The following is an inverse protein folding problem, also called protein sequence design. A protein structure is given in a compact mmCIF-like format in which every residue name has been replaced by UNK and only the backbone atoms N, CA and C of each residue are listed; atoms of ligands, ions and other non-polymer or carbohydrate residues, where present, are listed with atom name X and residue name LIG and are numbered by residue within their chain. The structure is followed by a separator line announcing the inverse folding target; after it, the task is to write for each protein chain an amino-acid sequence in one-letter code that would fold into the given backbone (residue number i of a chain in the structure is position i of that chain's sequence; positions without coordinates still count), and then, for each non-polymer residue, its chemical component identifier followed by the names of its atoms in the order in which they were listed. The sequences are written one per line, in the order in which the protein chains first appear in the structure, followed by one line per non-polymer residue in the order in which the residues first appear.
data_IF_478460749372
#
_entry.id   IF_478460749372
#
_cell.length_a   1.000
_cell.length_b   1.000
_cell.length_c   1.000
_cell.angle_alpha   90.00
_cell.angle_beta   90.00
_cell.angle_gamma   90.00
#
_symmetry.space_group_name_H-M   'P 1'
#
loop_
_entity.id
_entity.type
_entity.pdbx_description
1 polymer ?
#
# COMPACT_ATOMS: atom_id res chain seq x y z
N UNK A 1 -6.55 1.58 -15.77
CA UNK A 1 -4.91 1.99 -16.51
C UNK A 1 -4.76 2.27 -15.22
N UNK A 2 -3.12 1.79 -15.59
CA UNK A 2 -1.91 1.73 -14.64
C UNK A 2 -0.60 2.37 -15.66
N UNK A 3 -0.47 4.13 -15.72
CA UNK A 3 -0.07 4.65 -16.64
C UNK A 3 1.59 4.07 -16.44
N UNK A 4 2.22 3.59 -17.34
CA UNK A 4 3.77 4.09 -17.09
C UNK A 4 4.19 2.46 -16.35
N UNK A 5 3.11 1.39 -16.57
CA UNK A 5 3.52 0.41 -15.70
C UNK A 5 4.68 -0.48 -16.41
N UNK A 6 4.55 -0.68 -18.21
CA UNK A 6 5.54 -1.38 -18.79
C UNK A 6 6.72 -0.63 -19.30
N UNK A 7 6.87 0.94 -18.93
CA UNK A 7 7.96 1.77 -19.41
C UNK A 7 8.88 2.33 -18.59
N UNK A 8 8.35 2.00 -17.07
CA UNK A 8 9.40 2.19 -16.29
C UNK A 8 9.28 3.73 -15.66
N UNK A 9 8.67 4.52 -16.61
CA UNK A 9 8.76 5.90 -16.16
C UNK A 9 7.50 6.06 -14.77
N UNK A 10 7.76 7.31 -14.27
CA UNK A 10 7.06 7.51 -13.09
C UNK A 10 5.82 7.50 -13.13
N UNK A 11 5.52 6.92 -11.56
CA UNK A 11 4.20 6.60 -11.72
C UNK A 11 3.26 6.74 -10.60
N UNK A 12 2.48 7.91 -10.52
CA UNK A 12 2.26 8.15 -9.00
C UNK A 12 1.22 7.53 -8.68
N UNK A 13 0.37 6.59 -9.21
CA UNK A 13 -0.35 5.73 -8.16
C UNK A 13 0.55 4.54 -7.53
N UNK A 14 2.04 4.41 -7.95
CA UNK A 14 3.21 3.24 -7.52
C UNK A 14 3.78 3.85 -6.60
N UNK A 15 4.00 5.46 -6.28
CA UNK A 15 4.57 6.20 -5.10
C UNK A 15 3.95 5.97 -3.84
N UNK A 16 4.50 6.18 -2.64
CA UNK A 16 3.88 6.40 -1.31
C UNK A 16 2.98 7.43 -1.17
N UNK A 17 2.29 8.11 -0.76
CA UNK A 17 1.91 9.19 -0.92
C UNK A 17 2.68 10.13 0.72
N UNK A 18 3.30 11.13 0.62
CA UNK A 18 3.87 11.66 1.76
C UNK A 18 2.83 11.92 2.56
N UNK A 19 3.17 11.76 3.93
CA UNK A 19 2.40 12.20 5.11
C UNK A 19 2.96 13.19 5.79
N UNK A 20 2.93 14.25 5.86
CA UNK A 20 3.48 15.43 6.50
C UNK A 20 3.08 16.15 7.46
N UNK A 21 2.14 15.73 8.29
CA UNK A 21 1.89 15.74 9.67
C UNK A 21 1.12 14.40 10.07
N UNK A 22 1.34 13.86 11.24
CA UNK A 22 0.75 12.60 11.72
C UNK A 22 -0.52 13.00 12.56
N UNK A 23 0.00 14.26 13.24
CA UNK A 23 -1.81 14.66 14.10
C UNK A 23 -2.58 15.14 13.51
N UNK A 24 -2.57 15.67 12.21
CA UNK A 24 -3.49 16.42 10.97
C UNK A 24 -4.44 15.14 10.97
N UNK A 25 -5.68 15.21 11.31
CA UNK A 25 -6.78 13.94 11.01
C UNK A 25 -7.06 14.24 9.65
N UNK A 26 -7.00 15.35 8.51
CA UNK A 26 -6.86 15.43 7.00
C UNK A 26 -5.97 14.09 6.53
N UNK A 27 -4.54 14.57 6.91
CA UNK A 27 -3.62 14.46 6.02
C UNK A 27 -3.27 12.69 6.70
N UNK A 28 -3.75 12.09 7.72
CA UNK A 28 -3.58 11.12 8.38
C UNK A 28 -4.46 10.18 7.40
N UNK A 29 -5.47 10.50 6.56
CA UNK A 29 -6.34 9.55 6.26
C UNK A 29 -5.47 9.15 4.73
N UNK A 30 -4.16 9.68 4.35
CA UNK A 30 -3.28 8.92 3.89
C UNK A 30 -2.54 7.82 4.07
N UNK A 31 -2.72 7.63 5.07
CA UNK A 31 -1.81 6.43 5.55
C UNK A 31 -3.10 4.92 5.31
N UNK A 32 -3.97 5.67 5.49
CA UNK A 32 -5.51 4.16 4.94
C UNK A 32 -5.18 4.43 3.55
N UNK A 33 -4.71 5.48 2.90
CA UNK A 33 -4.48 5.26 1.54
C UNK A 33 -3.30 4.21 1.36
N UNK A 34 -2.46 4.22 1.66
CA UNK A 34 -1.22 4.16 1.56
C UNK A 34 -1.71 2.39 2.06
N UNK A 35 -2.14 1.78 2.84
CA UNK A 35 -2.33 0.53 3.08
C UNK A 35 -3.51 -0.29 2.17
N UNK A 36 -4.45 0.88 2.14
CA UNK A 36 -5.57 0.17 0.74
C UNK A 36 -4.85 -0.07 -0.62
N UNK A 37 -3.89 0.90 -1.01
CA UNK A 37 -3.14 0.73 -2.45
C UNK A 37 -1.88 -0.41 -1.64
N UNK A 38 -0.99 -0.99 -0.94
CA UNK A 38 -0.39 -1.67 -0.61
C UNK A 38 -1.11 -3.16 -0.89
N UNK A 39 -2.72 -3.28 -0.33
CA UNK A 39 -3.60 -4.37 -0.67
C UNK A 39 -3.75 -4.57 -2.18
N UNK A 40 -4.07 -3.02 -2.86
CA UNK A 40 -4.69 -2.92 -4.29
C UNK A 40 -3.46 -3.79 -5.40
N UNK A 41 -2.61 -3.36 -5.07
CA UNK A 41 -0.98 -3.44 -5.79
C UNK A 41 -0.64 -4.86 -5.73
N UNK A 42 -0.88 -5.89 -4.94
CA UNK A 42 -0.20 -6.54 -4.38
C UNK A 42 -1.22 -7.71 -5.32
N UNK A 43 -2.66 -7.45 -5.25
CA UNK A 43 -3.98 -8.35 -6.05
C UNK A 43 -3.30 -8.02 -7.80
N UNK A 44 -3.17 -6.98 -8.06
CA UNK A 44 -2.74 -7.00 -9.44
C UNK A 44 -1.32 -7.14 -9.83
N UNK A 45 -0.58 -7.59 -8.90
CA UNK A 45 0.53 -8.54 -9.22
C UNK A 45 0.40 -9.65 -9.50
N UNK A 46 -0.82 -10.13 -8.61
CA UNK A 46 -0.65 -11.80 -8.49
C UNK A 46 -1.58 -12.10 -9.74
N UNK A 47 -2.41 -11.20 -10.22
CA UNK A 47 -3.04 -11.25 -11.38
C UNK A 47 -2.12 -11.37 -12.32
N UNK A 48 -1.46 -10.67 -12.82
CA UNK A 48 -0.25 -10.68 -14.13
C UNK A 48 0.90 -11.84 -14.07
N UNK A 49 0.73 -12.95 -15.18
CA UNK A 49 1.84 -13.48 -15.14
C UNK A 49 3.60 -13.04 -15.14
N UNK A 50 4.45 -14.02 -14.34
CA UNK A 50 5.98 -12.88 -14.51
C UNK A 50 6.60 -12.18 -15.70
N UNK A 51 6.79 -11.44 -14.84
CA UNK A 51 7.90 -9.98 -15.51
C UNK A 51 7.80 -8.98 -14.97
N UNK A 52 8.12 -7.81 -16.06
CA UNK A 52 8.52 -6.60 -14.91
C UNK A 52 7.98 -5.74 -14.55
N UNK A 53 6.44 -5.69 -15.00
CA UNK A 53 4.65 -5.32 -14.70
C UNK A 53 4.86 -5.98 -13.61
N UNK A 54 4.73 -7.18 -12.64
CA UNK A 54 4.55 -8.09 -11.80
C UNK A 54 5.37 -7.68 -10.96
N UNK A 55 6.89 -7.41 -11.11
CA UNK A 55 7.49 -7.61 -9.89
C UNK A 55 8.10 -5.61 -9.66
N UNK A 56 7.56 -4.87 -10.33
CA UNK A 56 7.19 -3.59 -10.31
C UNK A 56 6.00 -3.15 -8.96
N UNK A 57 4.90 -3.91 -9.21
CA UNK A 57 3.54 -3.70 -8.85
C UNK A 57 4.07 -4.33 -7.25
N UNK A 58 4.87 -5.64 -7.78
CA UNK A 58 5.09 -6.24 -6.15
C UNK A 58 6.01 -5.66 -5.00
N UNK A 59 6.81 -4.42 -5.61
CA UNK A 59 7.78 -3.97 -5.20
C UNK A 59 7.01 -2.30 -4.87
N UNK A 60 6.45 -1.98 -5.57
CA UNK A 60 5.14 -0.80 -5.23
C UNK A 60 4.63 -1.41 -4.11
N UNK A 61 3.74 -1.98 -4.09
CA UNK A 61 2.98 -2.95 -2.74
C UNK A 61 3.65 -3.03 -1.87
N UNK A 62 4.74 -3.43 -1.57
CA UNK A 62 5.91 -3.62 -0.78
C UNK A 62 5.86 -2.02 0.27
N UNK A 63 6.68 -1.24 -0.66
CA UNK A 63 6.99 -0.06 0.16
C UNK A 63 5.70 0.41 0.57
N UNK A 64 4.46 0.53 -0.05
CA UNK A 64 3.36 1.15 0.85
C UNK A 64 3.09 0.48 2.20
N UNK A 65 3.19 -1.25 2.04
CA UNK A 65 2.84 -1.41 3.40
C UNK A 65 4.24 -1.43 4.10
N UNK A 66 5.66 -1.21 4.12
CA UNK A 66 5.91 -0.67 4.98
C UNK A 66 5.82 0.71 5.37
N UNK A 67 5.72 1.83 4.30
CA UNK A 67 5.47 2.74 5.23
C UNK A 67 3.86 3.30 5.71
N UNK A 68 2.89 2.34 5.86
CA UNK A 68 1.71 2.42 6.48
C UNK A 68 1.86 1.40 7.80
N UNK A 69 1.87 0.48 7.21
CA UNK A 69 1.92 -0.71 8.80
C UNK A 69 2.30 -0.06 9.86
N UNK A 70 3.85 0.92 10.03
CA UNK A 70 4.47 1.69 11.63
C UNK A 70 3.68 2.82 12.21
N UNK A 71 2.30 2.81 11.31
CA UNK A 71 1.25 3.96 11.86
C UNK A 71 0.20 3.04 12.75
N UNK A 72 -0.07 1.62 12.66
CA UNK A 72 -1.05 1.29 12.82
C UNK A 72 -1.00 1.07 14.41
N UNK A 73 0.59 1.04 14.91
CA UNK A 73 1.06 1.00 16.41
C UNK A 73 1.12 2.63 17.31
N UNK A 74 0.59 3.30 16.74
CA UNK A 74 0.88 4.59 17.25
C UNK A 74 0.06 5.20 18.55
N UNK A 75 -1.04 4.52 19.21
CA UNK A 75 -2.23 4.49 20.10
C UNK A 75 -2.64 6.10 20.35
N UNK A 76 -2.95 5.88 19.48
CA UNK A 76 -4.08 7.08 19.27
C UNK A 76 -5.29 6.24 18.63
N UNK A 77 -6.33 6.37 19.65
CA UNK A 77 -7.33 5.24 19.08
C UNK A 77 -8.23 6.37 18.53
N UNK A 78 -8.58 7.58 18.09
CA UNK A 78 -8.67 8.11 16.79
C UNK A 78 -8.11 8.10 15.94
N UNK A 79 -7.18 7.26 15.26
CA UNK A 79 -6.32 6.80 14.49
C UNK A 79 -6.68 5.56 14.44
N UNK A 80 -5.82 4.72 14.91
CA UNK A 80 -5.42 3.29 15.14
C UNK A 80 -6.73 2.54 14.63
N UNK A 81 -7.61 2.82 15.41
CA UNK A 81 -8.83 1.52 15.15
C UNK A 81 -9.47 1.51 13.83
N UNK A 82 -9.69 2.39 12.59
CA UNK A 82 -9.98 2.06 11.37
C UNK A 82 -8.81 1.44 10.37
N UNK A 83 -7.53 2.33 10.50
CA UNK A 83 -6.35 2.10 10.23
C UNK A 83 -6.08 0.32 10.39
N UNK A 84 -6.36 -0.45 11.67
CA UNK A 84 -6.60 -1.85 11.25
C UNK A 84 -6.93 -2.62 10.61
N UNK A 85 -7.95 -2.09 10.03
CA UNK A 85 -8.66 -3.51 8.65
C UNK A 85 -8.27 -2.79 7.74
N UNK A 86 -7.40 -1.98 7.63
CA UNK A 86 -6.48 -1.41 5.93
C UNK A 86 -5.10 -2.61 6.57
N UNK A 87 -4.69 -2.42 7.35
CA UNK A 87 -3.25 -3.30 7.88
C UNK A 87 -3.85 -4.74 7.67
N UNK A 88 -5.07 -5.38 8.28
CA UNK A 88 -5.20 -6.66 7.87
C UNK A 88 -5.64 -7.03 6.40
N UNK A 89 -6.36 -6.21 5.96
CA UNK A 89 -6.41 -6.60 4.29
C UNK A 89 -5.26 -6.69 3.32
N UNK A 90 -3.84 -5.49 3.97
CA UNK A 90 -2.97 -5.07 2.88
C UNK A 90 -1.83 -6.61 3.57
N UNK A 91 -2.28 -6.86 4.86
CA UNK A 91 -1.25 -8.50 5.20
C UNK A 91 -1.40 -9.69 4.66
N UNK A 92 -3.12 -9.73 4.69
CA UNK A 92 -3.33 -11.25 4.22
C UNK A 92 -3.07 -11.15 2.82
N UNK A 93 -3.74 -9.75 2.32
CA UNK A 93 -2.59 -9.53 0.32
C UNK A 93 -1.29 -10.33 0.32
N UNK A 94 -0.17 -9.90 1.62
CA UNK A 94 0.77 -10.00 1.45
C UNK A 94 1.42 -11.57 1.69
N UNK A 95 0.29 -12.50 2.42
CA UNK A 95 0.26 -13.63 3.10
C UNK A 95 -0.58 -14.88 1.88
N UNK A 96 -0.80 -14.43 0.84
CA UNK A 96 -1.71 -15.06 0.50
C UNK A 96 -0.75 -16.35 -0.54
N UNK A 97 0.83 -16.05 -0.84
CA UNK A 97 1.78 -17.03 -1.55
C UNK A 97 1.95 -18.19 -0.58
N UNK A 98 0.69 -19.12 -0.25
CA UNK A 98 0.58 -20.94 -0.41
C UNK A 98 -0.24 -21.09 -0.12
N UNK A 99 -1.21 -21.51 -1.63
CA UNK A 99 -1.71 -23.06 -1.32
C UNK A 99 -1.58 -23.34 -3.05
#
# INVERSE_FOLDING_TARGET
FLPALDSGAPCALLDVPVVSDHADPHIGHLLGLTLSRAATLRHLADALPQGAARARLAAAAQAHLAAGLPAVDRGDFTTDHWLATFAELAQTAAGSRTR
#
